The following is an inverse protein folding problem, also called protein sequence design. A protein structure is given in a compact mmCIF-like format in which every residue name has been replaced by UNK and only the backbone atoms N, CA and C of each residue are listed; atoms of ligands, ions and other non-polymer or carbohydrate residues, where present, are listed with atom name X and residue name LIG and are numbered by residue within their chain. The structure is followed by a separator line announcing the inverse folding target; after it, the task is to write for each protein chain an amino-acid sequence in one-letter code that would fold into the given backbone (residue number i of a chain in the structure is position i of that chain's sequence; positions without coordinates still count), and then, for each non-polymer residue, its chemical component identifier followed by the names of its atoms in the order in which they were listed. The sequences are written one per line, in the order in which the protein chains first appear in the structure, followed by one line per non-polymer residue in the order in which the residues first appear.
data_IF_560546860119
#
_entry.id   IF_560546860119
#
_cell.length_a   1.000
_cell.length_b   1.000
_cell.length_c   1.000
_cell.angle_alpha   90.00
_cell.angle_beta   90.00
_cell.angle_gamma   90.00
#
_symmetry.space_group_name_H-M   'P 1'
#
loop_
_entity.id
_entity.type
_entity.pdbx_description
1 polymer ?
#
# COMPACT_ATOMS: atom_id res chain seq x y z
N UNK A 1 -4.39 14.64 9.77
CA UNK A 1 -5.52 13.58 9.21
C UNK A 1 -5.65 13.19 8.18
N UNK A 2 -5.52 11.99 7.50
CA UNK A 2 -6.24 11.32 6.62
C UNK A 2 -7.09 11.36 5.70
N UNK A 3 -7.17 11.26 4.55
CA UNK A 3 -8.83 11.43 3.85
C UNK A 3 -8.88 9.80 3.02
N UNK A 4 -10.02 10.02 2.78
CA UNK A 4 -9.90 8.42 1.77
C UNK A 4 -11.47 8.95 0.63
N UNK A 5 -11.02 8.79 -0.80
CA UNK A 5 -11.77 9.26 -1.75
C UNK A 5 -11.86 8.47 -3.18
N UNK A 6 -12.69 8.15 -3.89
CA UNK A 6 -13.00 7.26 -4.99
C UNK A 6 -12.41 8.95 -5.69
N UNK A 7 -11.25 8.69 -6.80
CA UNK A 7 -11.09 10.05 -7.65
C UNK A 7 -11.42 9.46 -8.80
N UNK A 8 -11.70 8.37 -9.41
CA UNK A 8 -12.06 7.86 -10.72
C UNK A 8 -12.72 6.55 -10.40
N UNK A 9 -13.36 6.18 -11.37
CA UNK A 9 -14.10 4.43 -11.15
C UNK A 9 -13.08 3.74 -10.81
N UNK A 10 -13.03 2.82 -9.32
CA UNK A 10 -12.42 1.77 -9.09
C UNK A 10 -10.66 2.55 -8.51
N UNK A 11 -11.17 3.64 -8.38
CA UNK A 11 -9.48 4.28 -8.09
C UNK A 11 -9.69 5.21 -6.51
N UNK A 12 -8.60 5.20 -6.12
CA UNK A 12 -9.37 5.64 -4.47
C UNK A 12 -7.63 5.94 -3.81
N UNK A 13 -8.04 7.52 -3.67
CA UNK A 13 -6.82 7.74 -2.98
C UNK A 13 -6.74 7.86 -1.28
N UNK A 14 -5.81 7.47 -1.00
CA UNK A 14 -5.67 7.24 0.97
C UNK A 14 -4.56 8.58 1.02
N UNK A 15 -5.24 9.37 1.63
CA UNK A 15 -4.26 10.46 2.23
C UNK A 15 -4.12 10.38 3.45
N UNK A 16 -2.64 10.46 3.57
CA UNK A 16 -1.84 10.28 5.38
C UNK A 16 -1.16 11.55 5.44
N UNK A 17 -1.69 12.72 5.13
CA UNK A 17 -1.05 13.80 5.81
C UNK A 17 -0.06 14.08 4.74
N UNK A 18 1.23 13.74 5.38
CA UNK A 18 2.58 13.90 3.69
C UNK A 18 2.63 13.01 2.78
N UNK A 19 1.80 11.82 2.66
CA UNK A 19 1.99 10.60 1.44
C UNK A 19 0.58 9.98 1.33
N UNK A 20 0.95 9.99 0.37
CA UNK A 20 -0.96 9.54 -0.53
C UNK A 20 -0.14 8.40 -1.15
N UNK A 21 -1.60 7.01 -0.78
CA UNK A 21 -1.42 6.14 -1.65
C UNK A 21 -2.71 5.92 -2.24
N UNK A 22 -2.34 4.73 -3.28
CA UNK A 22 -3.57 4.33 -4.49
C UNK A 22 -4.15 3.04 -3.92
N UNK A 23 -5.33 3.33 -4.50
CA UNK A 23 -6.03 1.39 -4.56
C UNK A 23 -6.77 1.62 -5.46
N UNK A 24 -6.40 0.60 -6.51
CA UNK A 24 -7.13 0.09 -7.60
C UNK A 24 -7.68 -1.26 -7.22
N UNK A 25 -8.76 -0.59 -7.44
CA UNK A 25 -9.75 -2.10 -7.35
C UNK A 25 -10.70 -2.41 -8.05
N UNK A 26 -10.51 -3.45 -9.02
CA UNK A 26 -11.00 -4.05 -10.21
C UNK A 26 -11.36 -5.50 -9.71
N UNK A 27 -10.66 -6.07 -10.63
CA UNK A 27 -10.62 -7.61 -10.54
C UNK A 27 -9.74 -8.18 -9.28
N UNK A 28 -9.08 -7.50 -10.15
CA UNK A 28 -7.40 -7.88 -9.06
C UNK A 28 -7.47 -6.09 -7.80
N UNK A 29 -7.07 -6.12 -6.90
CA UNK A 29 -6.74 -5.37 -5.79
C UNK A 29 -5.48 -5.11 -5.71
N UNK A 30 -4.71 -3.46 -6.21
CA UNK A 30 -3.77 -3.36 -5.93
C UNK A 30 -3.44 -1.90 -5.23
N UNK A 31 -2.04 -2.00 -4.43
CA UNK A 31 -1.96 -0.83 -3.71
C UNK A 31 -0.78 -0.14 -4.28
N UNK A 32 -1.16 1.23 -4.63
CA UNK A 32 -0.27 1.86 -4.68
C UNK A 32 0.69 2.87 -3.73
N UNK A 33 1.92 2.22 -3.08
CA UNK A 33 2.62 3.08 -2.16
C UNK A 33 2.04 2.88 -0.56
N UNK A 34 2.48 2.56 0.25
CA UNK A 34 1.87 2.09 1.91
C UNK A 34 2.06 3.22 2.96
N UNK A 35 2.54 4.48 2.55
CA UNK A 35 2.87 5.65 3.42
C UNK A 35 3.39 4.99 4.26
N UNK A 36 3.93 6.13 5.62
CA UNK A 36 4.69 6.24 6.55
C UNK A 36 4.38 4.95 7.50
N UNK A 37 5.26 4.79 8.18
CA UNK A 37 4.96 3.78 9.55
C UNK A 37 4.56 3.78 10.55
N UNK A 38 3.28 2.58 10.62
CA UNK A 38 2.03 2.73 11.58
C UNK A 38 0.82 3.51 10.09
N UNK A 39 0.78 3.70 9.11
CA UNK A 39 -0.60 3.40 8.43
C UNK A 39 -1.33 2.47 8.01
N UNK A 40 -0.33 1.62 8.14
CA UNK A 40 -1.13 0.31 7.94
C UNK A 40 -2.35 0.04 7.82
N UNK A 41 -3.04 0.28 8.94
CA UNK A 41 -4.39 0.31 9.51
C UNK A 41 -5.30 1.52 9.03
N UNK A 42 -4.65 2.20 8.42
CA UNK A 42 -5.58 3.22 7.51
C UNK A 42 -5.47 2.46 6.20
N UNK A 43 -5.08 2.09 5.57
CA UNK A 43 -4.73 1.11 4.74
C UNK A 43 -6.04 -0.06 4.38
N UNK A 44 -5.96 -0.85 5.61
CA UNK A 44 -6.47 -1.86 5.93
C UNK A 44 -7.93 -1.37 5.98
N UNK A 45 -8.18 -0.20 6.43
CA UNK A 45 -9.57 0.15 6.88
C UNK A 45 -10.15 0.54 5.19
N UNK A 46 -9.35 1.44 5.07
CA UNK A 46 -9.70 1.79 3.17
C UNK A 46 -10.21 0.61 2.51
N UNK A 47 -9.47 -0.24 2.51
CA UNK A 47 -9.79 -1.39 1.89
C UNK A 47 -10.97 -2.19 2.25
N UNK A 48 -11.50 -2.18 3.15
CA UNK A 48 -13.09 -2.56 4.28
C UNK A 48 -14.27 -1.58 3.53
N UNK A 49 -13.52 0.06 3.52
CA UNK A 49 -15.17 0.53 3.30
C UNK A 49 -15.50 0.47 1.60
N UNK A 50 -14.11 -0.03 1.11
CA UNK A 50 -15.49 -0.15 -0.25
C UNK A 50 -15.42 -1.53 -0.19
N UNK A 51 -15.62 -2.51 0.40
CA UNK A 51 -16.51 -3.38 0.02
C UNK A 51 -15.80 -4.92 0.45
N UNK A 52 -14.33 -4.88 0.53
CA UNK A 52 -12.99 -5.67 -0.33
C UNK A 52 -12.37 -6.02 1.54
N UNK A 53 -11.94 -7.46 0.95
CA UNK A 53 -10.79 -8.04 2.03
C UNK A 53 -9.28 -7.83 1.94
N UNK A 54 -8.74 -7.74 3.26
CA UNK A 54 -7.35 -6.84 2.87
C UNK A 54 -6.77 -8.22 2.31
N UNK A 55 -6.99 -10.11 2.28
CA UNK A 55 -6.44 -11.16 1.68
C UNK A 55 -7.05 -10.72 0.09
N UNK A 56 -7.71 -10.09 -0.41
CA UNK A 56 -7.91 -9.97 -1.81
C UNK A 56 -6.69 -8.84 -2.48
N UNK A 57 -6.17 -8.09 -1.67
CA UNK A 57 -4.70 -7.76 -1.88
C UNK A 57 -4.18 -8.27 -2.93
N UNK A 58 -3.96 -8.47 -3.93
CA UNK A 58 -2.92 -8.87 -4.88
C UNK A 58 -0.76 -8.04 -4.90
N UNK A 59 -1.57 -7.05 -5.06
CA UNK A 59 -0.02 -6.74 -5.15
C UNK A 59 0.21 -5.60 -4.86
N UNK A 60 1.63 -5.04 -4.04
CA UNK A 60 1.66 -3.62 -3.88
C UNK A 60 2.75 -3.23 -4.73
N UNK A 61 2.28 -2.25 -5.23
CA UNK A 61 3.69 -1.29 -5.89
C UNK A 61 4.22 -0.46 -5.08
N UNK A 62 5.50 -0.42 -5.26
CA UNK A 62 6.16 0.63 -4.35
C UNK A 62 6.92 1.73 -5.65
N UNK A 63 6.50 3.16 -5.77
CA UNK A 63 6.85 3.72 -6.64
C UNK A 63 8.50 4.14 -6.13
N UNK A 64 8.77 4.79 -4.82
CA UNK A 64 9.87 5.38 -4.50
C UNK A 64 9.99 4.21 -2.87
N UNK A 65 11.55 3.72 -2.55
CA UNK A 65 11.74 2.89 -1.52
C UNK A 65 12.26 3.46 -0.10
N UNK A 66 11.10 4.95 -0.08
CA UNK A 66 11.57 5.89 1.00
C UNK A 66 10.48 5.29 2.66
N UNK A 67 11.29 5.85 3.50
CA UNK A 67 10.20 5.69 4.99
C UNK A 67 8.91 5.64 4.45
N UNK A 68 8.63 7.00 4.12
CA UNK A 68 7.06 7.77 3.66
C UNK A 68 5.76 6.89 3.26
N UNK A 69 7.17 6.46 1.90
CA UNK A 69 6.34 5.21 1.25
C UNK A 69 6.22 3.93 1.34
N UNK A 70 7.04 3.36 1.61
CA UNK A 70 7.04 1.41 2.59
C UNK A 70 7.12 1.23 4.00
N UNK A 71 6.41 2.38 4.80
CA UNK A 71 7.09 2.31 5.97
C UNK A 71 5.91 0.75 6.50
N UNK A 72 5.06 0.87 5.59
CA UNK A 72 3.78 -0.11 5.88
C UNK A 72 3.22 -1.66 5.38
N UNK A 73 4.84 -1.49 4.45
CA UNK A 73 5.08 -2.21 3.81
C UNK A 73 4.73 -3.86 4.08
N UNK A 74 5.53 -4.31 5.60
CA UNK A 74 5.73 -5.30 5.41
C UNK A 74 4.27 -5.69 6.77
N UNK A 75 3.79 -4.98 7.31
CA UNK A 75 2.68 -5.20 7.96
C UNK A 75 1.36 -5.62 6.54
N UNK A 76 1.36 -4.53 5.97
CA UNK A 76 0.30 -5.17 4.90
C UNK A 76 0.38 -6.15 4.56
N UNK A 77 2.07 -6.39 3.32
CA UNK A 77 2.24 -7.53 3.04
C UNK A 77 1.90 -9.19 3.68
N UNK A 78 1.68 -8.62 5.10
CA UNK A 78 1.80 -9.61 6.45
C UNK A 78 0.55 -10.13 6.09
N UNK A 79 -0.58 -9.26 6.59
CA UNK A 79 -1.99 -9.70 6.54
C UNK A 79 -2.88 -9.73 5.23
N UNK A 80 -2.08 -9.72 4.29
CA UNK A 80 -2.66 -9.53 2.82
C UNK A 80 -2.15 -10.68 1.59
N UNK A 81 -1.20 -10.95 1.96
CA UNK A 81 -0.19 -12.05 1.28
C UNK A 81 0.49 -11.35 -0.09
N UNK A 82 -0.13 -10.04 -0.24
CA UNK A 82 0.25 -9.75 -1.73
C UNK A 82 1.91 -10.02 -1.94
N UNK A 83 1.72 -9.71 -3.46
CA UNK A 83 3.48 -9.72 -4.25
C UNK A 83 3.95 -8.37 -3.70
N UNK A 84 5.52 -8.04 -3.64
CA UNK A 84 5.87 -6.44 -3.79
C UNK A 84 6.32 -6.18 -5.14
N UNK A 85 6.10 -4.99 -5.63
CA UNK A 85 6.99 -4.65 -6.48
C UNK A 85 7.35 -3.51 -7.29
N UNK A 86 8.80 -3.02 -7.49
CA UNK A 86 9.47 -1.99 -7.68
C UNK A 86 10.54 -1.84 -8.82
N UNK A 87 10.61 -0.68 -9.42
CA UNK A 87 11.89 -0.88 -9.88
C UNK A 87 13.09 -1.79 -9.18
N UNK A 88 14.07 -1.57 -10.42
CA UNK A 88 15.13 -2.56 -10.02
C UNK A 88 16.39 -2.31 -8.89
N UNK A 89 15.61 -0.94 -8.66
CA UNK A 89 16.72 -0.22 -8.07
C UNK A 89 16.08 0.03 -6.47
N UNK A 90 14.58 -0.08 -6.68
CA UNK A 90 14.08 0.15 -5.15
C UNK A 90 14.11 -1.40 -4.72
N UNK A 91 13.78 -2.37 -5.76
CA UNK A 91 13.92 -3.84 -4.74
C UNK A 91 15.29 -3.71 -3.78
N UNK A 92 16.90 -3.93 -4.59
CA UNK A 92 17.96 -3.49 -3.64
C UNK A 92 17.59 -3.15 -2.57
N UNK A 93 17.03 -1.78 -2.64
CA UNK A 93 17.02 -1.17 -1.03
C UNK A 93 15.85 -2.03 -0.56
N UNK A 94 14.73 -2.39 -0.81
CA UNK A 94 13.41 -3.38 -0.44
C UNK A 94 14.19 -4.75 0.08
N UNK A 95 15.08 -5.08 -0.46
CA UNK A 95 15.69 -6.52 0.02
C UNK A 95 16.61 -6.26 1.06
N UNK A 96 17.28 -5.16 1.12
CA UNK A 96 18.11 -4.98 2.50
C UNK A 96 17.36 -4.46 3.76
N UNK A 97 15.95 -3.99 3.56
CA UNK A 97 15.26 -3.48 4.67
C UNK A 97 14.70 -5.09 5.06
N UNK A 98 13.96 -5.80 4.10
CA UNK A 98 13.61 -7.10 4.64
C UNK A 98 14.09 -7.98 5.48
N UNK A 99 15.07 -7.65 5.80
CA UNK A 99 16.08 -8.74 6.41
C UNK A 99 15.81 -8.51 8.06
N UNK A 100 14.99 -6.81 8.24
CA UNK A 100 14.28 -6.62 9.44
C UNK A 100 13.25 -7.29 9.75
N UNK A 101 12.35 -7.45 8.45
CA UNK A 101 11.00 -7.76 8.69
C UNK A 101 10.34 -8.39 9.61
#
# INVERSE_FOLDING_TARGET
MGAFEEIAAGIYLISAGRSNSYLLADHDLTLIDTGMPGDADRVIDSIKKIGRRCEELNHILITHAHMDHMGSVAAIKKVSGAQVAASSREVAYIEGLRKTW
#
